data_IF_332654099020
#
_entry.id   IF_332654099020
#
_cell.length_a   1.000
_cell.length_b   1.000
_cell.length_c   1.000
_cell.angle_alpha   90.00
_cell.angle_beta   90.00
_cell.angle_gamma   90.00
#
_symmetry.space_group_name_H-M   'P 1'
#
loop_
_entity.id
_entity.type
_entity.pdbx_description
1 polymer ?
#
# COMPACT_ATOMS: atom_id res chain seq x y z
N UNK A 1 -38.39 -77.29 -61.37
CA UNK A 1 -38.14 -77.08 -59.69
C UNK A 1 -37.26 -76.39 -59.57
N UNK A 2 -36.91 -75.71 -59.44
CA UNK A 2 -36.54 -75.38 -58.62
C UNK A 2 -35.35 -74.83 -58.51
N UNK A 3 -35.16 -74.57 -58.09
CA UNK A 3 -33.98 -74.57 -57.52
C UNK A 3 -32.45 -74.11 -57.67
N UNK A 4 -32.83 -74.42 -58.29
CA UNK A 4 -31.45 -73.66 -58.73
C UNK A 4 -30.85 -72.64 -58.40
N UNK A 5 -31.46 -71.94 -58.78
CA UNK A 5 -31.20 -70.60 -58.38
C UNK A 5 -30.10 -70.32 -57.75
N UNK A 6 -29.90 -70.62 -56.92
CA UNK A 6 -28.99 -71.00 -56.32
C UNK A 6 -27.33 -70.70 -56.71
N UNK A 7 -27.08 -70.90 -57.38
CA UNK A 7 -25.71 -70.76 -58.06
C UNK A 7 -25.10 -69.65 -57.93
N UNK A 8 -26.02 -68.85 -58.28
CA UNK A 8 -25.61 -67.80 -58.81
C UNK A 8 -24.92 -66.91 -57.77
N UNK A 9 -25.13 -67.56 -56.39
CA UNK A 9 -24.07 -67.39 -55.39
C UNK A 9 -22.62 -67.22 -55.39
N UNK A 10 -21.98 -68.56 -55.91
CA UNK A 10 -20.88 -68.53 -55.34
C UNK A 10 -19.81 -67.41 -56.48
N UNK A 11 -20.43 -66.93 -57.49
CA UNK A 11 -19.82 -66.16 -58.20
C UNK A 11 -19.49 -65.04 -57.70
N UNK A 12 -20.78 -64.98 -57.10
CA UNK A 12 -20.76 -63.17 -56.91
C UNK A 12 -19.04 -63.15 -56.01
N UNK A 13 -18.90 -64.15 -54.90
CA UNK A 13 -18.15 -64.21 -54.04
C UNK A 13 -16.87 -63.58 -54.44
N UNK A 14 -16.63 -64.53 -55.57
CA UNK A 14 -14.99 -64.70 -55.68
C UNK A 14 -15.35 -62.91 -56.38
N UNK A 15 -15.39 -62.26 -57.35
CA UNK A 15 -15.57 -61.37 -57.53
C UNK A 15 -15.91 -59.78 -56.80
N UNK A 16 -16.36 -60.35 -55.45
CA UNK A 16 -16.29 -59.54 -54.94
C UNK A 16 -15.13 -58.38 -53.99
N UNK A 17 -14.40 -59.44 -53.59
CA UNK A 17 -13.21 -59.09 -52.19
C UNK A 17 -12.09 -57.71 -53.53
N UNK A 18 -11.73 -57.77 -54.43
CA UNK A 18 -11.09 -56.85 -54.95
C UNK A 18 -12.16 -55.72 -55.05
N UNK A 19 -13.07 -55.61 -55.50
CA UNK A 19 -13.78 -54.52 -55.60
C UNK A 19 -14.13 -53.49 -54.16
N UNK A 20 -14.38 -54.57 -53.12
CA UNK A 20 -14.75 -54.08 -51.56
C UNK A 20 -13.13 -53.26 -50.95
N UNK A 21 -12.05 -53.75 -51.58
CA UNK A 21 -10.68 -53.34 -50.78
C UNK A 21 -10.50 -52.02 -51.53
N UNK A 22 -10.58 -51.53 -52.60
CA UNK A 22 -10.14 -50.25 -53.26
C UNK A 22 -10.72 -49.26 -52.61
N UNK A 23 -12.53 -48.65 -52.35
CA UNK A 23 -12.88 -47.95 -51.41
C UNK A 23 -12.01 -47.66 -50.33
N UNK A 24 -12.15 -48.61 -49.36
CA UNK A 24 -11.06 -48.80 -48.39
C UNK A 24 -10.07 -48.17 -47.78
N UNK A 25 -9.05 -48.29 -49.35
CA UNK A 25 -7.84 -48.23 -49.23
C UNK A 25 -8.03 -46.40 -49.05
N UNK A 26 -8.83 -45.77 -50.04
CA UNK A 26 -9.23 -44.37 -50.43
C UNK A 26 -9.89 -43.54 -49.22
N UNK A 27 -10.45 -44.33 -48.22
CA UNK A 27 -11.18 -44.44 -46.77
C UNK A 27 -9.85 -43.77 -46.05
N UNK A 28 -9.04 -44.83 -45.63
CA UNK A 28 -7.94 -45.13 -45.14
C UNK A 28 -6.70 -44.21 -45.29
N UNK A 29 -6.87 -43.35 -46.49
CA UNK A 29 -5.71 -42.65 -47.41
C UNK A 29 -6.18 -40.93 -46.74
N UNK A 30 -7.49 -40.89 -46.86
CA UNK A 30 -8.17 -39.11 -46.31
C UNK A 30 -8.19 -39.24 -44.90
N UNK A 31 -8.11 -40.41 -43.99
CA UNK A 31 -8.04 -40.44 -42.42
C UNK A 31 -6.47 -40.08 -42.66
N UNK A 32 -5.83 -40.51 -42.53
CA UNK A 32 -4.11 -40.48 -42.77
C UNK A 32 -3.81 -38.92 -43.26
N UNK A 33 -4.28 -38.17 -44.26
CA UNK A 33 -4.57 -37.33 -44.38
C UNK A 33 -4.92 -36.36 -43.02
N UNK A 34 -5.87 -36.67 -42.79
CA UNK A 34 -6.46 -35.75 -41.63
C UNK A 34 -5.66 -35.68 -40.35
N UNK A 35 -5.06 -36.84 -39.73
CA UNK A 35 -4.65 -36.78 -38.62
C UNK A 35 -3.40 -36.29 -38.58
N UNK A 36 -2.45 -36.09 -39.91
CA UNK A 36 -1.55 -35.32 -40.16
C UNK A 36 -1.30 -33.81 -40.09
N UNK A 37 -2.75 -33.14 -40.58
CA UNK A 37 -3.29 -32.02 -40.60
C UNK A 37 -3.30 -31.50 -38.78
N UNK A 38 -3.81 -32.64 -38.68
CA UNK A 38 -4.37 -32.26 -36.76
C UNK A 38 -3.11 -31.90 -36.62
N UNK A 39 -2.43 -33.19 -36.35
CA UNK A 39 -0.91 -33.07 -35.61
C UNK A 39 -0.05 -32.21 -36.21
N UNK A 40 0.04 -31.65 -37.33
CA UNK A 40 0.73 -30.55 -37.76
C UNK A 40 0.14 -28.90 -37.22
N UNK A 41 -1.53 -29.14 -37.15
CA UNK A 41 -2.11 -27.62 -36.16
C UNK A 41 -1.60 -27.66 -35.00
N UNK A 42 -1.54 -28.72 -34.27
CA UNK A 42 -1.40 -29.01 -32.55
C UNK A 42 0.69 -28.39 -32.27
N UNK A 43 0.83 -29.01 -33.17
CA UNK A 43 2.70 -28.51 -33.06
C UNK A 43 2.73 -27.03 -33.58
N UNK A 44 1.82 -26.37 -34.14
CA UNK A 44 2.05 -25.25 -34.85
C UNK A 44 1.13 -24.40 -33.41
N UNK A 45 0.08 -24.84 -33.08
CA UNK A 45 -0.02 -24.15 -32.00
C UNK A 45 0.79 -24.21 -30.84
N UNK A 46 0.92 -25.02 -30.42
CA UNK A 46 2.12 -25.50 -29.40
C UNK A 46 3.62 -24.08 -29.45
N UNK A 47 4.02 -24.14 -30.91
CA UNK A 47 4.80 -23.23 -31.12
C UNK A 47 4.51 -22.06 -31.04
N UNK A 48 3.77 -21.50 -31.14
CA UNK A 48 3.04 -20.20 -30.95
C UNK A 48 3.36 -19.73 -29.49
N UNK A 49 2.25 -21.28 -28.67
CA UNK A 49 2.69 -20.80 -27.52
C UNK A 49 3.85 -20.62 -26.41
N UNK A 50 4.20 -21.19 -26.98
CA UNK A 50 5.83 -21.46 -26.74
C UNK A 50 6.18 -20.15 -26.80
N UNK A 51 6.19 -19.58 -28.52
CA UNK A 51 6.85 -18.26 -28.59
C UNK A 51 6.08 -17.14 -28.04
N UNK A 52 4.74 -17.45 -27.59
CA UNK A 52 4.15 -15.90 -26.32
C UNK A 52 4.65 -16.21 -24.89
N UNK A 53 4.76 -17.40 -24.47
CA UNK A 53 5.49 -17.39 -23.08
C UNK A 53 7.02 -16.87 -22.97
N UNK A 54 7.27 -17.04 -24.12
CA UNK A 54 8.90 -16.95 -24.37
C UNK A 54 8.83 -15.22 -24.19
N UNK A 55 8.16 -14.41 -25.19
CA UNK A 55 7.71 -13.12 -24.90
C UNK A 55 7.72 -12.27 -23.38
N UNK A 56 6.34 -13.49 -23.02
CA UNK A 56 5.92 -12.35 -21.96
C UNK A 56 7.02 -13.00 -20.75
N UNK A 57 7.56 -13.96 -21.02
CA UNK A 57 9.33 -14.27 -19.81
C UNK A 57 9.98 -13.38 -20.14
N UNK A 58 10.37 -12.77 -21.35
CA UNK A 58 11.21 -11.79 -21.84
C UNK A 58 10.98 -10.41 -20.97
N UNK A 59 9.59 -10.00 -21.15
CA UNK A 59 8.95 -8.72 -20.86
C UNK A 59 9.02 -8.92 -18.84
N UNK A 60 8.94 -10.04 -18.25
CA UNK A 60 9.12 -9.94 -16.75
C UNK A 60 10.36 -9.75 -16.53
N UNK A 61 11.09 -10.03 -17.07
CA UNK A 61 13.10 -10.37 -16.89
C UNK A 61 13.39 -8.81 -17.15
N UNK A 62 12.36 -8.42 -18.20
CA UNK A 62 12.88 -6.96 -18.59
C UNK A 62 12.35 -5.76 -17.58
N UNK A 63 11.68 -6.17 -17.14
CA UNK A 63 10.47 -5.48 -15.99
C UNK A 63 11.28 -5.36 -14.56
N UNK A 64 11.91 -6.26 -14.44
CA UNK A 64 12.43 -6.89 -13.14
C UNK A 64 14.26 -6.44 -13.72
N UNK A 65 14.70 -6.71 -14.52
CA UNK A 65 15.83 -6.23 -14.65
C UNK A 65 15.88 -4.40 -15.37
N UNK A 66 14.57 -3.57 -15.67
CA UNK A 66 14.61 -2.31 -15.06
C UNK A 66 14.46 -1.77 -13.92
N UNK A 67 13.54 -2.47 -13.29
CA UNK A 67 13.40 -1.93 -11.93
C UNK A 67 14.78 -1.74 -11.19
N UNK A 68 15.57 -3.51 -11.35
CA UNK A 68 17.12 -3.32 -10.70
C UNK A 68 17.87 -2.52 -11.46
N UNK A 69 18.01 -2.09 -11.99
CA UNK A 69 19.04 -1.03 -13.03
C UNK A 69 18.91 0.46 -12.68
N UNK A 70 17.02 0.33 -12.79
CA UNK A 70 16.43 1.97 -12.05
C UNK A 70 17.20 1.67 -10.01
N UNK A 71 17.03 0.94 -9.79
CA UNK A 71 17.50 1.17 -8.36
C UNK A 71 19.10 1.10 -8.16
N UNK A 72 19.86 0.51 -9.24
CA UNK A 72 21.04 0.63 -8.74
C UNK A 72 21.67 1.91 -9.18
N UNK A 73 20.67 2.29 -10.10
CA UNK A 73 21.27 3.91 -10.29
C UNK A 73 21.12 5.32 -9.80
N UNK A 74 20.13 4.56 -8.62
CA UNK A 74 20.20 5.85 -7.55
C UNK A 74 21.32 5.96 -6.81
N UNK A 75 21.77 7.50 -6.80
CA UNK A 75 22.93 7.72 -5.97
C UNK A 75 22.53 7.36 -4.29
N UNK A 76 22.67 6.42 -4.39
CA UNK A 76 22.69 7.07 -2.44
C UNK A 76 22.51 8.34 -2.30
N UNK A 77 21.63 8.96 -2.09
CA UNK A 77 21.54 10.20 -1.36
C UNK A 77 22.31 10.53 -0.49
N UNK A 78 23.49 11.19 -0.55
CA UNK A 78 24.31 11.23 0.23
C UNK A 78 23.75 12.32 0.94
N UNK A 79 23.38 11.90 1.97
CA UNK A 79 22.59 13.15 3.26
C UNK A 79 24.04 13.72 3.95
N UNK A 80 24.89 13.48 3.63
CA UNK A 80 26.04 14.07 3.67
C UNK A 80 25.71 15.76 3.19
N UNK A 81 24.75 16.22 3.28
CA UNK A 81 24.93 17.70 2.53
C UNK A 81 25.63 18.74 4.22
N UNK A 82 27.58 18.37 3.50
CA UNK A 82 27.96 18.86 4.18
C UNK A 82 27.75 20.37 3.94
N UNK A 83 27.79 21.42 4.94
CA UNK A 83 27.86 23.02 5.38
C UNK A 83 27.41 23.93 4.09
N UNK A 84 26.20 24.05 4.38
CA UNK A 84 25.87 25.47 3.79
C UNK A 84 24.50 25.75 3.30
N UNK A 85 23.49 24.47 3.60
CA UNK A 85 21.88 24.55 3.88
C UNK A 85 21.28 23.93 5.00
N UNK A 86 20.94 24.41 6.39
CA UNK A 86 19.83 23.49 6.75
C UNK A 86 18.85 22.85 6.30
N UNK A 87 19.20 21.80 6.25
CA UNK A 87 18.29 20.67 5.67
C UNK A 87 16.71 21.27 5.85
N UNK A 88 15.56 21.38 4.75
CA UNK A 88 14.51 22.25 5.06
C UNK A 88 13.62 21.52 6.06
N UNK A 89 13.16 22.39 7.11
CA UNK A 89 12.86 21.93 8.34
C UNK A 89 11.17 21.69 7.44
N UNK A 90 10.45 20.52 8.34
CA UNK A 90 8.63 20.72 8.12
C UNK A 90 8.22 20.86 9.29
N UNK A 91 7.74 22.42 8.82
CA UNK A 91 6.97 22.87 10.24
C UNK A 91 5.44 22.48 9.62
N UNK A 92 4.48 21.62 9.81
CA UNK A 92 3.03 21.75 9.02
C UNK A 92 2.06 21.12 10.44
N UNK A 93 1.04 21.89 9.79
CA UNK A 93 -0.08 21.70 10.34
C UNK A 93 -0.90 21.17 9.99
N UNK A 94 -2.42 20.38 10.56
CA UNK A 94 -3.13 19.23 9.83
C UNK A 94 -4.22 20.19 9.36
N UNK A 95 -4.73 20.31 8.15
CA UNK A 95 -5.71 20.47 7.66
C UNK A 95 -7.18 19.65 7.57
N UNK A 96 -7.89 20.02 7.96
CA UNK A 96 -9.40 18.85 7.69
C UNK A 96 -9.97 18.74 6.59
N UNK A 97 -11.45 18.07 6.56
CA UNK A 97 -11.72 18.17 5.16
C UNK A 97 -12.61 19.34 5.32
N UNK A 98 -12.94 19.91 6.20
CA UNK A 98 -13.82 21.34 5.90
C UNK A 98 -13.11 22.29 5.44
N UNK A 99 -11.65 22.67 6.09
CA UNK A 99 -11.04 23.46 5.49
C UNK A 99 -10.28 23.13 4.01
N UNK A 100 -10.41 21.94 3.68
CA UNK A 100 -9.77 21.69 2.43
C UNK A 100 -10.81 21.72 1.61
N UNK A 101 -12.33 21.69 1.87
CA UNK A 101 -13.16 22.40 1.38
C UNK A 101 -13.73 24.20 0.96
N UNK A 102 -12.27 24.81 1.34
CA UNK A 102 -12.35 25.74 1.18
C UNK A 102 -13.01 27.09 2.09
N UNK A 103 -13.25 28.39 1.60
CA UNK A 103 -14.46 29.52 1.84
C UNK A 103 -13.88 29.59 3.47
N UNK A 104 -14.68 29.95 4.13
CA UNK A 104 -14.43 30.62 5.46
C UNK A 104 -13.82 29.70 6.70
N UNK A 105 -14.00 28.54 6.49
CA UNK A 105 -12.54 27.65 7.07
C UNK A 105 -11.46 27.45 6.50
N UNK A 106 -11.28 27.64 5.52
CA UNK A 106 -10.15 27.72 4.38
C UNK A 106 -8.95 29.21 5.22
N UNK A 107 -10.09 30.45 5.39
CA UNK A 107 -9.35 31.73 5.40
C UNK A 107 -9.17 32.03 7.05
N UNK A 108 -9.85 30.82 7.74
CA UNK A 108 -9.55 30.87 9.35
C UNK A 108 -8.12 30.28 9.61
N UNK A 109 -8.16 28.88 9.02
CA UNK A 109 -6.74 27.73 8.87
C UNK A 109 -5.75 28.78 8.49
N UNK A 110 -5.56 29.55 7.51
CA UNK A 110 -4.74 30.53 6.77
C UNK A 110 -3.82 31.24 8.26
N UNK A 111 -4.96 31.73 9.19
CA UNK A 111 -4.63 32.42 10.15
C UNK A 111 -3.76 31.97 10.90
N UNK A 112 -4.32 30.38 11.05
CA UNK A 112 -3.16 29.30 12.12
C UNK A 112 -2.14 28.71 11.90
N UNK A 113 -2.08 28.69 10.06
CA UNK A 113 -0.67 28.73 9.73
C UNK A 113 0.21 29.94 10.15
N UNK A 114 -0.12 31.40 9.97
CA UNK A 114 0.64 32.40 10.14
C UNK A 114 0.79 32.31 11.58
N UNK A 115 -0.11 31.98 12.63
CA UNK A 115 -0.02 31.89 14.36
C UNK A 115 1.51 31.22 14.33
N UNK A 116 1.26 29.55 13.83
CA UNK A 116 2.51 28.70 14.17
C UNK A 116 3.25 28.81 13.07
N UNK A 117 3.75 29.48 12.46
CA UNK A 117 5.18 29.74 11.74
C UNK A 117 4.64 28.73 10.52
N UNK A 118 4.50 28.37 10.37
CA UNK A 118 4.24 26.90 9.25
C UNK A 118 4.45 26.91 8.47
N UNK A 119 5.65 26.27 7.43
CA UNK A 119 5.88 26.29 6.18
C UNK A 119 5.46 25.35 5.43
N UNK A 120 4.51 24.15 6.21
CA UNK A 120 3.83 23.02 5.42
C UNK A 120 2.72 22.76 6.19
N UNK A 121 1.57 22.06 4.95
CA UNK A 121 0.09 21.56 5.45
C UNK A 121 0.51 19.73 5.11
N UNK A 122 -0.54 19.58 6.03
CA UNK A 122 -0.67 17.94 6.00
C UNK A 122 -2.05 17.81 5.68
N UNK A 123 -2.63 17.01 4.39
CA UNK A 123 -3.67 16.97 4.36
C UNK A 123 -3.95 15.21 4.04
N UNK A 124 -5.32 14.97 4.68
CA UNK A 124 -5.66 13.91 4.27
C UNK A 124 -5.99 13.35 3.14
N UNK A 125 -4.80 12.85 1.58
CA UNK A 125 -5.60 11.99 0.50
C UNK A 125 -6.41 10.78 0.57
N UNK A 126 -5.82 10.06 1.61
CA UNK A 126 -6.63 9.13 1.67
C UNK A 126 -6.86 8.74 3.14
N UNK A 127 -7.92 8.89 4.31
CA UNK A 127 -8.42 8.64 5.53
C UNK A 127 -8.51 7.21 6.20
N UNK A 128 -8.61 7.36 7.16
CA UNK A 128 -8.30 6.17 8.50
C UNK A 128 -9.71 5.13 7.74
N UNK A 129 -11.21 5.69 7.58
CA UNK A 129 -12.26 4.90 6.73
C UNK A 129 -12.14 4.74 5.24
N UNK A 130 -11.01 4.77 4.79
CA UNK A 130 -10.92 4.80 3.10
C UNK A 130 -10.93 5.45 2.45
N UNK A 131 -11.41 6.68 2.68
CA UNK A 131 -11.71 7.71 1.80
C UNK A 131 -10.40 8.57 0.89
N UNK A 132 -10.66 8.61 -0.13
CA UNK A 132 -9.84 9.70 -0.98
C UNK A 132 -10.34 11.12 -1.17
N UNK A 133 -9.85 12.21 -0.81
CA UNK A 133 -10.57 13.26 -0.93
C UNK A 133 -11.23 13.78 -2.81
N UNK A 134 -9.80 13.04 -3.38
CA UNK A 134 -10.03 12.70 -4.74
C UNK A 134 -9.92 11.48 -5.73
N UNK A 135 -10.17 11.37 -6.75
CA UNK A 135 -9.03 10.10 -7.25
C UNK A 135 -9.64 10.18 -8.64
N UNK A 136 -9.15 9.58 -9.21
CA UNK A 136 -8.76 9.50 -10.86
C UNK A 136 -9.86 9.05 -11.64
N UNK A 137 -10.70 9.21 -12.60
CA UNK A 137 -11.92 8.56 -13.17
C UNK A 137 -11.02 7.15 -13.81
N UNK A 138 -11.92 6.54 -13.48
CA UNK A 138 -11.44 4.93 -13.43
C UNK A 138 -10.56 3.97 -12.91
N UNK A 139 -10.24 5.04 -11.90
CA UNK A 139 -9.17 3.93 -10.84
C UNK A 139 -9.85 3.38 -10.57
N UNK A 140 -8.91 2.21 -9.90
CA UNK A 140 -10.06 1.44 -8.39
C UNK A 140 -10.48 1.85 -7.70
N UNK A 141 -9.88 3.22 -6.94
CA UNK A 141 -10.36 3.52 -6.29
C UNK A 141 -12.20 4.00 -6.29
N UNK A 142 -11.95 4.95 -7.78
CA UNK A 142 -13.39 5.25 -7.76
C UNK A 142 -13.81 4.17 -8.25
N UNK A 143 -13.55 3.03 -8.61
CA UNK A 143 -14.53 1.82 -8.88
C UNK A 143 -15.05 0.73 -7.36
N UNK A 144 -14.00 1.37 -6.22
CA UNK A 144 -14.72 0.34 -5.37
C UNK A 144 -15.51 1.50 -4.01
N UNK A 145 -15.55 2.49 -4.92
CA UNK A 145 -16.43 3.87 -3.83
C UNK A 145 -15.33 4.53 -2.96
N UNK A 146 -14.05 4.15 -3.06
CA UNK A 146 -13.07 4.98 -2.32
C UNK A 146 -13.23 6.96 -2.67
N UNK A 147 -13.91 7.22 -3.09
CA UNK A 147 -14.22 8.45 -3.48
C UNK A 147 -15.80 8.87 -3.24
N UNK A 148 -16.67 8.31 -2.61
CA UNK A 148 -18.00 8.43 -2.81
C UNK A 148 -17.99 9.80 -2.46
N UNK A 149 -17.31 10.89 -1.85
CA UNK A 149 -18.00 11.96 -1.39
C UNK A 149 -16.36 13.09 -1.75
N UNK A 150 -15.47 13.15 -2.88
CA UNK A 150 -15.05 13.82 -2.70
C UNK A 150 -15.05 15.49 -2.77
N UNK A 151 -14.04 15.62 -1.74
CA UNK A 151 -13.73 17.00 -2.27
C UNK A 151 -13.44 17.81 -3.41
N UNK A 152 -14.55 18.27 -4.15
CA UNK A 152 -14.55 19.40 -5.41
C UNK A 152 -13.10 19.99 -5.52
N UNK A 153 -12.78 20.61 -4.05
CA UNK A 153 -12.11 22.36 -4.37
C UNK A 153 -11.09 21.72 -3.65
N UNK A 154 -10.40 20.35 -3.18
CA UNK A 154 -9.53 19.93 -2.91
C UNK A 154 -7.85 20.24 -4.01
N UNK A 155 -8.00 20.48 -4.94
CA UNK A 155 -6.99 20.68 -6.43
C UNK A 155 -6.62 22.26 -6.25
N UNK A 156 -7.58 22.63 -6.01
CA UNK A 156 -8.00 24.65 -5.70
C UNK A 156 -7.34 24.65 -4.94
N UNK A 157 -7.45 24.62 -3.68
CA UNK A 157 -6.86 24.75 -2.21
C UNK A 157 -5.83 24.14 -1.83
N UNK A 158 -4.67 23.12 -2.41
CA UNK A 158 -3.87 22.89 -2.74
C UNK A 158 -2.92 23.86 -3.57
N UNK A 159 -3.48 23.82 -4.44
CA UNK A 159 -2.68 24.74 -5.53
C UNK A 159 -2.58 26.46 -4.68
N UNK A 160 -3.87 27.09 -4.04
CA UNK A 160 -3.52 27.93 -3.67
C UNK A 160 -2.74 28.19 -1.96
N UNK A 161 -2.29 27.24 -1.62
CA UNK A 161 -1.52 26.91 -0.35
C UNK A 161 -0.07 26.95 -1.05
N UNK A 162 0.35 26.13 -2.25
CA UNK A 162 1.47 25.88 -2.85
C UNK A 162 1.83 27.59 -3.82
N UNK A 163 0.65 27.91 -3.97
CA UNK A 163 0.91 29.56 -4.69
C UNK A 163 1.42 30.71 -3.21
N UNK A 164 0.69 30.65 -1.97
CA UNK A 164 1.76 31.20 -0.56
C UNK A 164 2.92 30.42 -0.14
N UNK A 165 3.60 29.50 -0.77
CA UNK A 165 4.77 29.11 -0.55
C UNK A 165 4.78 27.74 0.66
N UNK A 166 3.75 27.23 1.01
CA UNK A 166 3.19 26.25 1.46
C UNK A 166 3.99 24.78 1.07
N UNK A 167 4.54 24.33 1.50
CA UNK A 167 4.87 22.60 1.14
C UNK A 167 3.42 21.71 1.57
N UNK A 168 3.31 20.77 0.80
CA UNK A 168 1.71 19.91 0.85
C UNK A 168 2.55 18.40 1.35
N UNK A 169 1.95 17.88 2.34
CA UNK A 169 2.40 17.04 2.99
C UNK A 169 1.01 16.08 2.54
N UNK A 170 0.80 14.81 1.71
CA UNK A 170 -0.41 14.14 1.36
C UNK A 170 -0.40 12.75 2.22
N UNK A 171 -1.63 12.36 3.29
CA UNK A 171 -1.21 11.38 4.59
C UNK A 171 -1.96 10.18 3.54
N UNK A 172 -1.24 9.24 3.76
CA UNK A 172 -2.01 8.26 2.82
C UNK A 172 -2.47 6.97 4.06
N UNK A 173 -3.54 6.73 4.42
CA UNK A 173 -3.70 5.62 5.10
C UNK A 173 -3.51 4.43 4.41
N UNK A 174 -3.06 3.20 5.25
CA UNK A 174 -2.24 2.13 4.32
C UNK A 174 -3.18 0.70 4.56
N UNK A 175 -2.90 0.26 5.41
CA UNK A 175 -3.88 -1.54 5.60
C UNK A 175 -5.03 -1.39 6.40
N UNK A 176 -4.83 -0.30 7.23
CA UNK A 176 -6.42 0.08 7.83
C UNK A 176 -7.11 0.46 6.67
N UNK A 177 -7.93 0.10 5.72
CA UNK A 177 -8.83 0.82 5.12
C UNK A 177 -10.20 -0.19 4.53
N UNK A 178 -11.21 0.15 5.48
CA UNK A 178 -12.59 -0.78 5.56
C UNK A 178 -13.04 -0.80 4.22
N UNK A 179 -12.62 0.36 3.05
CA UNK A 179 -13.58 0.27 1.91
C UNK A 179 -12.84 -0.87 0.90
N UNK A 180 -11.10 -0.62 0.94
CA UNK A 180 -10.72 -1.03 -0.41
C UNK A 180 -10.86 -2.96 0.57
N UNK A 181 -11.10 -3.10 1.37
CA UNK A 181 -10.89 -4.34 2.33
C UNK A 181 -12.09 -5.10 2.04
N UNK A 182 -13.56 -4.45 2.03
CA UNK A 182 -14.49 -4.98 1.88
C UNK A 182 -14.62 -5.22 0.27
N UNK A 183 -14.05 -4.31 -0.47
CA UNK A 183 -14.58 -4.31 -1.97
C UNK A 183 -13.84 -4.49 -3.00
N UNK A 184 -12.30 -5.08 -2.77
CA UNK A 184 -11.03 -5.41 -3.29
C UNK A 184 -11.34 -7.66 -3.15
N UNK A 185 -11.58 -8.18 -4.02
CA UNK A 185 -11.53 -9.62 -3.65
C UNK A 185 -10.23 -10.16 -3.47
N UNK A 186 -10.12 -10.44 -2.79
CA UNK A 186 -8.47 -11.30 -2.18
C UNK A 186 -7.65 -10.17 -1.50
N UNK A 187 -7.97 -9.01 -1.01
CA UNK A 187 -7.13 -7.84 -0.61
C UNK A 187 -7.55 -8.14 1.09
N UNK A 188 -8.38 -8.27 1.67
CA UNK A 188 -8.71 -8.58 3.03
C UNK A 188 -7.90 -9.59 4.13
N UNK A 189 -7.73 -9.03 5.05
CA UNK A 189 -7.41 -10.11 6.35
C UNK A 189 -8.97 -11.06 6.52
N UNK A 190 -9.12 -12.26 6.37
CA UNK A 190 -10.29 -12.79 6.52
C UNK A 190 -9.60 -13.56 8.26
N UNK A 191 -11.08 -14.26 8.69
CA UNK A 191 -11.67 -15.40 9.54
C UNK A 191 -10.61 -16.78 9.46
N UNK A 192 -10.47 -17.06 10.28
CA UNK A 192 -9.81 -18.81 9.92
C UNK A 192 -10.46 -19.44 8.98
N UNK A 193 -11.40 -19.29 8.63
CA UNK A 193 -11.56 -20.20 7.59
C UNK A 193 -10.89 -20.08 5.96
N UNK A 194 -10.61 -18.64 5.86
CA UNK A 194 -9.99 -18.36 5.01
C UNK A 194 -10.74 -17.40 4.29
N UNK A 195 -12.11 -17.35 4.19
CA UNK A 195 -13.00 -16.95 3.42
C UNK A 195 -13.99 -15.57 3.94
N UNK A 196 -14.67 -15.75 5.04
CA UNK A 196 -14.84 -14.34 5.97
C UNK A 196 -14.28 -13.66 6.26
N UNK A 197 -14.69 -12.42 5.90
CA UNK A 197 -13.81 -11.16 6.13
C UNK A 197 -13.76 -10.84 7.77
N UNK A 198 -12.25 -10.76 7.94
CA UNK A 198 -12.19 -10.21 9.68
C UNK A 198 -12.50 -8.97 9.70
N UNK A 199 -13.05 -8.69 11.15
CA UNK A 199 -13.24 -7.54 11.55
C UNK A 199 -12.45 -7.03 12.88
N UNK A 200 -11.91 -5.84 13.22
CA UNK A 200 -11.13 -4.82 13.92
C UNK A 200 -11.72 -5.48 15.73
N UNK A 201 -13.13 -5.28 15.24
CA UNK A 201 -13.87 -5.78 16.40
C UNK A 201 -15.48 -6.04 16.04
N UNK A 202 -16.27 -6.39 16.73
CA UNK A 202 -17.62 -7.27 16.71
C UNK A 202 -18.54 -5.89 15.44
N UNK A 203 -19.02 -6.33 14.84
CA UNK A 203 -20.08 -5.60 13.89
C UNK A 203 -21.17 -4.90 14.24
N UNK A 204 -21.44 -4.93 15.90
CA UNK A 204 -22.25 -4.13 16.51
C UNK A 204 -21.50 -2.99 17.41
N UNK A 205 -20.26 -3.03 17.31
CA UNK A 205 -19.15 -1.92 17.89
C UNK A 205 -18.88 -0.90 17.06
N UNK A 206 -19.10 -1.46 15.40
CA UNK A 206 -18.26 -0.63 14.29
C UNK A 206 -17.31 -1.13 14.18
N UNK A 207 -16.82 -2.58 13.84
CA UNK A 207 -15.42 -3.54 13.31
C UNK A 207 -15.60 -2.92 12.56
N UNK A 208 -13.79 -2.57 11.95
CA UNK A 208 -13.89 -2.57 10.52
C UNK A 208 -12.98 -3.69 9.77
N UNK A 209 -13.50 -4.14 8.39
CA UNK A 209 -11.87 -4.41 7.55
C UNK A 209 -10.68 -4.25 7.80
N UNK A 210 -9.48 -5.02 7.58
CA UNK A 210 -8.29 -4.43 6.79
C UNK A 210 -7.61 -5.29 5.99
N UNK A 211 -6.87 -4.14 5.17
CA UNK A 211 -6.04 -5.04 4.17
C UNK A 211 -4.92 -5.93 4.90
N UNK A 212 -5.06 -6.89 3.81
CA UNK A 212 -3.71 -7.97 4.28
C UNK A 212 -2.90 -7.36 3.54
N UNK A 213 -1.60 -7.28 4.47
CA UNK A 213 -0.34 -7.23 3.85
C UNK A 213 0.69 -8.26 2.92
N UNK A 214 0.15 -9.13 3.14
CA UNK A 214 0.33 -10.35 2.38
C UNK A 214 -0.35 -10.42 1.00
N UNK A 215 -1.79 -9.41 0.52
CA UNK A 215 -2.62 -9.59 -0.69
C UNK A 215 -1.22 -8.87 -1.70
N UNK A 216 -0.88 -9.32 -2.78
CA UNK A 216 -0.73 -8.41 -4.06
C UNK A 216 -1.88 -7.23 -4.06
N UNK A 217 -3.13 -7.98 -4.05
CA UNK A 217 -4.00 -6.66 -4.41
C UNK A 217 -4.02 -5.62 -3.78
N UNK A 218 -4.39 -5.66 -2.30
CA UNK A 218 -3.90 -5.02 -1.56
C UNK A 218 -3.03 -3.91 -1.63
N UNK A 219 -1.79 -4.51 -1.73
CA UNK A 219 -0.13 -3.73 -2.27
C UNK A 219 -0.58 -2.71 -3.33
N UNK A 220 -0.58 -3.49 -4.47
CA UNK A 220 -0.99 -2.95 -5.96
C UNK A 220 -2.18 -2.18 -6.01
N UNK A 221 -3.17 -2.10 -5.01
CA UNK A 221 -3.79 -1.21 -4.83
C UNK A 221 -2.93 0.38 -3.87
N UNK A 222 -2.82 0.23 -3.12
CA UNK A 222 -1.93 1.20 -2.26
C UNK A 222 -0.77 1.89 -3.07
N UNK A 223 -0.10 1.22 -4.09
CA UNK A 223 0.78 1.75 -4.51
C UNK A 223 -0.05 3.19 -5.73
N UNK A 224 -1.30 2.54 -6.11
CA UNK A 224 -1.82 3.28 -7.24
C UNK A 224 -2.83 4.76 -6.84
N UNK A 225 -3.00 4.75 -5.48
CA UNK A 225 -3.43 5.63 -4.61
C UNK A 225 -1.70 6.50 -4.49
N UNK A 226 -1.14 6.02 -3.73
CA UNK A 226 0.22 6.72 -3.62
C UNK A 226 1.22 7.13 -4.83
N UNK A 227 0.92 6.78 -6.15
CA UNK A 227 1.08 7.44 -7.16
C UNK A 227 0.09 8.93 -7.76
N UNK A 228 -1.27 8.48 -7.43
CA UNK A 228 -2.42 9.21 -7.99
C UNK A 228 -2.24 10.62 -6.41
N UNK A 229 -1.68 10.24 -5.45
CA UNK A 229 -1.13 11.19 -4.10
C UNK A 229 0.58 12.69 -4.72
N UNK A 230 1.09 11.41 -5.61
CA UNK A 230 2.25 12.18 -5.90
C UNK A 230 1.69 13.25 -7.13
N UNK A 231 1.09 12.58 -8.23
CA UNK A 231 0.55 13.28 -9.42
C UNK A 231 -0.56 14.68 -8.44
N UNK A 232 -1.46 14.41 -7.45
CA UNK A 232 -1.77 15.48 -7.01
C UNK A 232 -1.30 16.47 -6.66
N UNK A 233 0.43 16.15 -6.64
CA UNK A 233 1.17 17.60 -6.20
C UNK A 233 1.66 17.40 -4.78
N UNK A 234 1.84 16.23 -3.77
CA UNK A 234 2.55 15.56 -2.74
C UNK A 234 3.98 16.54 -3.42
N UNK A 235 4.43 17.17 -2.03
CA UNK A 235 5.92 17.38 -1.84
C UNK A 235 6.74 16.73 -0.76
N UNK A 236 5.57 15.87 0.25
CA UNK A 236 6.02 14.81 1.40
C UNK A 236 4.91 13.72 1.09
N UNK A 237 5.30 12.24 1.56
CA UNK A 237 4.22 10.99 1.45
C UNK A 237 3.85 11.09 2.69
N UNK A 238 3.06 11.07 3.68
CA UNK A 238 3.18 10.58 5.09
C UNK A 238 2.17 8.97 4.97
N UNK A 239 2.54 8.12 5.06
CA UNK A 239 2.36 7.07 5.11
C UNK A 239 1.75 6.34 6.47
N UNK A 240 0.17 6.32 6.85
CA UNK A 240 -0.05 5.39 8.66
C UNK A 240 -0.33 4.79 8.30
N UNK A 241 -0.74 3.98 9.49
CA UNK A 241 -1.57 2.45 8.99
C UNK A 241 -0.72 1.42 8.31
N UNK A 242 0.67 1.76 8.36
CA UNK A 242 1.70 0.73 7.73
C UNK A 242 1.63 -0.76 8.54
N UNK A 243 0.77 -1.32 9.28
CA UNK A 243 1.05 -2.42 10.53
C UNK A 243 0.13 -3.13 10.07
N UNK A 244 -0.15 -4.20 10.64
CA UNK A 244 -0.78 -5.43 10.77
C UNK A 244 -1.81 -4.67 11.73
N UNK A 245 -3.60 -5.30 11.75
CA UNK A 245 -4.16 -5.14 13.11
C UNK A 245 -3.87 -5.43 14.27
N UNK A 246 -4.25 -4.25 15.20
CA UNK A 246 -4.08 -4.84 16.19
C UNK A 246 -5.36 -4.85 17.23
N UNK A 247 -6.20 -5.69 17.83
CA UNK A 247 -7.23 -5.92 18.41
C UNK A 247 -7.46 -7.34 19.32
N UNK A 248 -8.17 -7.39 20.08
CA UNK A 248 -8.43 -7.97 20.78
C UNK A 248 -9.39 -9.65 20.38
N UNK A 249 -9.65 -9.39 18.73
CA UNK A 249 -9.79 -10.52 17.88
C UNK A 249 -8.70 -10.98 17.40
N UNK A 250 -7.79 -10.86 17.31
CA UNK A 250 -6.59 -10.62 16.43
C UNK A 250 -6.24 -12.38 16.19
N UNK A 251 -6.46 -13.43 17.86
CA UNK A 251 -6.15 -14.68 17.37
C UNK A 251 -7.18 -14.93 16.55
N UNK A 252 -8.20 -14.60 15.98
CA UNK A 252 -9.40 -15.14 14.81
C UNK A 252 -8.80 -14.88 13.45
N UNK A 253 -7.50 -14.01 13.16
CA UNK A 253 -7.31 -13.13 12.24
C UNK A 253 -6.20 -13.94 11.28
N UNK A 254 -6.85 -14.62 10.32
CA UNK A 254 -6.36 -15.21 9.54
C UNK A 254 -5.60 -14.27 8.07
N UNK A 255 -4.34 -14.20 7.63
CA UNK A 255 -3.49 -13.32 6.96
C UNK A 255 -3.03 -14.68 5.27
N UNK A 256 -4.28 -14.43 4.64
CA UNK A 256 -3.91 -15.23 3.55
C UNK A 256 -2.47 -15.23 2.88
N UNK A 257 -1.92 -16.16 2.39
CA UNK A 257 -0.27 -16.00 1.46
C UNK A 257 0.69 -16.07 2.75
N UNK A 258 0.88 -15.31 4.09
CA UNK A 258 1.69 -15.61 4.87
C UNK A 258 2.35 -16.97 5.49
N UNK A 259 1.24 -18.09 5.15
CA UNK A 259 2.38 -19.16 5.26
C UNK A 259 3.19 -19.28 4.27
N UNK A 260 2.85 -18.87 2.91
CA UNK A 260 3.57 -19.41 1.32
C UNK A 260 4.28 -18.22 1.24
N UNK A 261 4.62 -17.19 1.97
CA UNK A 261 5.70 -16.29 1.71
C UNK A 261 6.87 -16.46 2.73
N UNK A 262 7.66 -16.10 1.64
CA UNK A 262 9.08 -15.85 2.29
C UNK A 262 9.90 -15.26 3.06
N UNK A 263 8.65 -14.02 3.39
CA UNK A 263 8.77 -12.60 3.97
C UNK A 263 7.97 -12.46 5.32
N UNK A 264 9.00 -12.21 6.16
CA UNK A 264 8.37 -12.15 7.98
C UNK A 264 7.41 -10.84 7.59
N UNK A 265 6.58 -10.99 9.10
CA UNK A 265 5.97 -9.70 9.05
C UNK A 265 6.12 -8.22 9.03
N UNK A 266 7.33 -8.36 9.37
CA UNK A 266 8.32 -6.80 9.51
C UNK A 266 8.95 -6.87 7.70
N UNK A 267 9.60 -7.88 7.50
CA UNK A 267 9.99 -7.80 5.97
C UNK A 267 9.01 -7.39 4.64
N UNK A 268 7.74 -8.26 4.99
CA UNK A 268 6.31 -7.81 4.01
C UNK A 268 6.24 -6.10 3.99
N UNK A 269 6.44 -5.62 4.86
CA UNK A 269 6.08 -4.35 5.54
C UNK A 269 7.64 -3.36 4.73
N UNK A 270 8.60 -3.35 5.34
CA UNK A 270 9.53 -3.03 4.72
C UNK A 270 9.50 -2.98 2.69
N UNK A 271 9.28 -4.54 2.85
CA UNK A 271 9.21 -5.05 1.14
C UNK A 271 8.13 -3.47 0.40
N UNK A 272 7.07 -3.76 1.04
CA UNK A 272 5.90 -2.36 0.65
C UNK A 272 6.73 -0.94 0.85
N UNK A 273 7.23 -0.80 1.65
CA UNK A 273 7.57 0.83 1.57
C UNK A 273 8.71 1.20 0.82
N UNK A 274 9.40 0.15 0.62
CA UNK A 274 10.47 0.28 -0.71
C UNK A 274 9.70 -0.12 -1.91
N UNK A 275 8.89 -0.52 -2.18
CA UNK A 275 7.79 -0.11 -3.41
C UNK A 275 7.14 0.99 -3.55
N UNK A 276 6.36 1.35 -2.15
CA UNK A 276 6.20 2.61 -2.45
C UNK A 276 6.77 3.85 -2.40
N UNK A 277 8.25 3.96 -2.46
CA UNK A 277 9.00 4.86 -2.21
C UNK A 277 9.95 4.93 -4.04
N UNK A 278 9.79 3.42 -4.61
CA UNK A 278 9.81 3.50 -5.92
C UNK A 278 9.00 4.21 -6.71
N UNK A 279 7.96 4.13 -5.73
CA UNK A 279 6.04 4.84 -6.84
C UNK A 279 6.81 5.87 -6.76
N UNK A 280 6.90 6.71 -5.47
CA UNK A 280 6.86 7.88 -4.80
C UNK A 280 8.06 8.95 -5.73
N UNK A 281 8.90 8.23 -6.37
CA UNK A 281 10.02 8.92 -7.07
C UNK A 281 10.75 9.76 -5.95
N UNK A 282 10.81 11.08 -6.26
CA UNK A 282 11.93 11.74 -5.97
C UNK A 282 10.72 12.36 -4.46
N UNK A 283 9.72 12.52 -4.55
CA UNK A 283 8.83 12.37 -3.56
C UNK A 283 9.19 11.84 -1.90
N UNK A 284 10.00 12.66 -0.84
CA UNK A 284 10.05 11.91 0.21
C UNK A 284 9.30 11.05 1.04
N UNK A 285 9.18 9.78 1.46
CA UNK A 285 8.40 9.29 2.14
C UNK A 285 8.74 9.32 4.07
N UNK A 286 7.67 9.53 4.82
CA UNK A 286 7.20 9.30 6.11
C UNK A 286 6.51 8.07 6.45
N UNK A 287 6.51 7.25 7.57
CA UNK A 287 5.98 6.47 8.15
C UNK A 287 5.38 6.94 9.49
N UNK A 288 4.31 7.11 9.71
CA UNK A 288 3.70 7.36 11.14
C UNK A 288 3.42 6.17 11.73
N UNK A 289 4.07 6.62 13.13
CA UNK A 289 4.06 5.00 13.98
C UNK A 289 3.55 5.59 15.86
N UNK A 290 3.18 5.08 16.21
CA UNK A 290 2.80 5.03 17.69
C UNK A 290 3.86 5.58 18.67
N UNK A 291 4.24 6.21 19.19
CA UNK A 291 5.20 6.86 20.30
C UNK A 291 5.06 5.27 21.24
N UNK A 292 4.68 4.52 21.75
CA UNK A 292 4.90 3.16 22.52
C UNK A 292 5.26 2.24 21.78
N UNK A 293 4.99 2.25 20.51
CA UNK A 293 5.99 1.22 19.44
C UNK A 293 7.29 1.98 19.19
N UNK A 294 7.22 2.98 18.97
CA UNK A 294 8.90 3.58 19.00
C UNK A 294 9.52 3.29 19.97
N UNK A 295 9.30 3.66 21.02
CA UNK A 295 10.08 3.23 22.38
C UNK A 295 10.06 1.96 22.61
N UNK A 296 9.04 0.90 22.40
CA UNK A 296 9.49 -0.41 22.77
C UNK A 296 10.68 -0.95 21.67
N UNK A 297 11.04 -0.38 20.63
CA UNK A 297 11.88 -1.16 20.07
C UNK A 297 11.22 -2.42 19.19
N UNK A 298 10.32 -2.77 19.33
CA UNK A 298 9.46 -4.06 18.46
C UNK A 298 7.96 -4.03 19.36
N UNK A 299 7.23 -4.13 18.14
CA UNK A 299 5.61 -4.39 18.37
C UNK A 299 5.26 -5.14 17.61
N UNK A 300 4.19 -6.05 18.17
CA UNK A 300 3.56 -7.14 17.21
C UNK A 300 2.86 -6.79 16.21
N UNK A 301 2.44 -5.62 16.06
CA UNK A 301 1.55 -5.30 14.60
C UNK A 301 3.02 -4.59 13.79
N UNK A 302 4.16 -4.55 14.40
CA UNK A 302 4.80 -4.63 12.89
C UNK A 302 5.98 -5.86 12.74
N UNK A 303 5.69 -6.75 13.69
CA UNK A 303 6.15 -7.99 13.62
C UNK A 303 7.41 -7.65 13.52
N UNK A 304 8.34 -7.27 13.92
CA UNK A 304 9.93 -6.60 14.50
C UNK A 304 9.97 -5.27 15.13
N UNK A 305 10.66 -4.81 14.77
CA UNK A 305 11.53 -3.34 15.24
C UNK A 305 10.80 -2.52 13.97
N UNK A 306 10.56 -1.40 15.06
CA UNK A 306 9.54 -0.61 14.01
C UNK A 306 10.25 0.15 12.97
N UNK A 307 11.69 0.87 13.44
CA UNK A 307 12.39 1.37 12.64
C UNK A 307 13.09 0.41 11.45
N UNK A 308 13.04 -0.84 11.16
CA UNK A 308 13.40 -1.92 10.39
C UNK A 308 12.72 -1.16 9.13
N UNK A 309 11.29 -1.03 9.19
CA UNK A 309 10.55 -0.82 8.27
C UNK A 309 10.52 0.82 8.01
N UNK A 310 10.51 1.78 8.74
CA UNK A 310 10.40 3.02 8.46
C UNK A 310 11.28 3.47 6.99
N UNK A 311 10.81 4.49 6.37
CA UNK A 311 11.39 5.21 5.37
C UNK A 311 12.31 6.44 5.31
N UNK A 312 13.00 7.42 5.14
CA UNK A 312 13.81 8.70 5.26
C UNK A 312 13.12 9.20 6.53
N UNK A 313 11.62 9.30 7.11
CA UNK A 313 11.42 9.80 7.57
C UNK A 313 10.74 9.60 9.09
N UNK A 314 10.62 9.28 9.80
CA UNK A 314 9.82 8.94 10.85
C UNK A 314 8.91 9.21 11.66
N UNK A 315 7.64 9.61 11.50
CA UNK A 315 7.23 10.49 12.47
C UNK A 315 6.26 9.82 13.64
N UNK A 316 6.50 10.27 14.66
CA UNK A 316 6.40 9.93 15.85
C UNK A 316 5.20 10.48 16.52
N UNK A 317 3.62 9.67 16.52
CA UNK A 317 3.00 10.36 17.24
C UNK A 317 2.88 10.71 18.94
N UNK A 318 3.01 11.99 19.02
CA UNK A 318 3.41 11.96 20.50
C UNK A 318 1.97 12.87 20.91
N UNK A 319 1.06 12.90 20.67
CA UNK A 319 -0.23 13.28 20.55
C UNK A 319 -0.87 13.07 22.20
N UNK A 320 -1.24 13.61 23.12
CA UNK A 320 -1.78 13.23 24.37
C UNK A 320 -3.22 12.45 24.10
N UNK A 321 -3.62 12.31 23.04
CA UNK A 321 -4.78 11.84 22.35
C UNK A 321 -4.92 10.11 21.93
N UNK A 322 -3.45 10.06 21.49
CA UNK A 322 -3.02 8.57 21.21
C UNK A 322 -2.32 8.19 21.95
N UNK A 323 -1.90 8.51 23.25
CA UNK A 323 -0.85 7.88 24.24
C UNK A 323 -2.36 7.40 25.34
N UNK A 324 -1.91 5.96 25.49
CA UNK A 324 -2.75 5.02 26.83
C UNK A 324 -1.93 5.45 27.76
N UNK A 325 -2.84 5.48 28.38
CA UNK A 325 -3.07 5.65 30.49
C UNK A 325 -1.34 4.52 30.50
N UNK A 326 -0.84 4.93 31.53
CA UNK A 326 0.32 3.81 31.62
C UNK A 326 1.49 3.18 30.32
N UNK A 327 1.37 4.14 29.08
CA UNK A 327 2.34 4.13 28.85
C UNK A 327 3.57 4.33 29.24
N UNK A 328 4.73 3.21 29.34
CA UNK A 328 6.13 3.75 29.89
C UNK A 328 7.13 4.92 28.92
N UNK A 329 7.81 5.73 29.17
CA UNK A 329 8.76 6.79 28.68
C UNK A 329 9.67 6.53 29.28
N UNK A 330 10.81 5.58 29.23
CA UNK A 330 11.55 5.78 30.46
C UNK A 330 11.12 5.54 31.95
N UNK A 331 11.50 6.40 32.77
CA UNK A 331 11.44 6.46 34.16
C UNK A 331 10.26 6.95 34.19
N UNK A 332 9.46 7.39 33.35
CA UNK A 332 7.93 8.19 33.33
C UNK A 332 6.86 7.21 32.93
N UNK A 333 5.94 7.44 33.51
CA UNK A 333 4.56 6.57 33.15
C UNK A 333 3.56 7.56 32.47
N UNK A 334 3.21 7.54 31.58
CA UNK A 334 2.46 8.71 30.98
C UNK A 334 0.57 8.34 31.51
N UNK A 335 0.38 9.41 31.99
CA UNK A 335 -1.24 9.55 32.84
C UNK A 335 -1.69 10.46 32.33
N UNK A 336 -3.23 10.28 31.97
CA UNK A 336 -4.29 11.28 31.27
C UNK A 336 -4.12 12.66 32.09
N UNK A 337 -3.42 13.96 31.30
CA UNK A 337 -3.90 15.27 31.50
C UNK A 337 -2.41 15.50 31.70
N UNK A 338 -1.31 14.65 31.56
CA UNK A 338 0.41 14.70 32.00
C UNK A 338 0.89 16.10 31.12
N UNK A 339 1.59 17.27 31.74
CA UNK A 339 1.85 18.37 30.71
C UNK A 339 3.00 17.60 29.88
N UNK A 340 2.93 18.67 28.58
CA UNK A 340 4.15 18.10 27.38
C UNK A 340 5.40 18.17 27.90
N UNK A 341 5.85 18.81 29.12
CA UNK A 341 7.13 18.87 29.48
C UNK A 341 7.73 17.75 30.51
N UNK A 342 6.45 17.23 30.62
CA UNK A 342 6.85 15.80 31.64
C UNK A 342 7.42 14.57 30.80
N UNK A 343 6.43 14.31 29.57
CA UNK A 343 6.72 13.38 28.51
C UNK A 343 7.92 13.33 27.44
N UNK A 344 7.68 14.68 26.56
CA UNK A 344 7.45 15.04 25.23
C UNK A 344 9.05 15.04 25.33
N UNK A 345 10.05 15.60 26.04
CA UNK A 345 11.97 15.18 26.46
C UNK A 345 12.21 14.06 26.50
N UNK A 346 11.93 13.32 27.29
CA UNK A 346 12.10 12.37 27.69
C UNK A 346 11.79 10.90 26.61
N UNK A 347 10.41 11.20 26.16
CA UNK A 347 10.28 10.79 24.72
C UNK A 347 11.41 10.83 23.44
N UNK A 348 11.67 12.40 23.54
CA UNK A 348 12.54 12.84 22.23
C UNK A 348 13.96 11.99 22.71
N UNK A 349 14.81 12.05 23.50
CA UNK A 349 15.90 11.89 24.28
C UNK A 349 15.94 10.15 24.07
N UNK A 350 15.35 9.01 24.26
CA UNK A 350 14.52 7.97 24.06
C UNK A 350 14.74 7.77 22.47
N UNK A 351 14.01 8.47 21.58
CA UNK A 351 14.08 7.93 20.19
C UNK A 351 15.29 8.59 19.45
N UNK A 352 16.48 9.37 19.84
CA UNK A 352 17.72 10.04 19.61
C UNK A 352 18.10 8.64 19.83
N UNK A 353 18.91 8.20 20.81
CA UNK A 353 19.53 7.37 21.52
C UNK A 353 19.41 6.23 20.84
N UNK A 354 17.77 5.40 20.37
CA UNK A 354 17.34 4.60 19.68
C UNK A 354 18.32 4.78 18.06
N UNK A 355 17.81 5.94 17.51
CA UNK A 355 18.36 6.13 16.31
C UNK A 355 20.18 6.60 15.91
N UNK A 356 20.35 6.83 16.98
CA UNK A 356 22.51 7.14 16.69
C UNK A 356 22.74 5.72 16.98
N UNK A 357 22.07 4.77 17.32
CA UNK A 357 23.14 3.24 17.50
C UNK A 357 22.55 2.72 16.42
N UNK A 358 21.21 2.67 15.18
CA UNK A 358 21.19 1.97 14.36
C UNK A 358 20.71 2.43 12.88
N UNK A 359 20.28 3.46 13.33
CA UNK A 359 19.51 4.80 12.12
C UNK A 359 19.52 5.83 11.76
N UNK A 360 21.22 6.24 11.58
CA UNK A 360 21.28 7.71 11.92
C UNK A 360 20.97 8.79 10.27
N UNK A 361 20.70 8.10 9.78
CA UNK A 361 20.45 8.57 8.05
C UNK A 361 18.63 9.04 8.19
N UNK A 362 18.13 8.81 9.46
CA UNK A 362 16.48 8.72 9.58
C UNK A 362 16.03 10.50 10.56
N UNK A 363 15.64 11.18 9.99
CA UNK A 363 15.14 11.94 10.37
C UNK A 363 13.55 11.66 11.21
N UNK A 364 13.59 12.86 12.34
CA UNK A 364 12.43 12.36 13.10
C UNK A 364 11.15 13.66 13.06
N UNK A 365 9.98 13.16 13.08
CA UNK A 365 8.94 14.53 13.36
C UNK A 365 8.35 13.79 14.58
N UNK A 366 8.34 15.00 15.27
CA UNK A 366 7.25 15.02 16.14
C UNK A 366 5.60 15.06 16.20
N UNK A 367 5.11 14.13 15.78
CA UNK A 367 3.66 14.72 15.56
C UNK A 367 2.93 15.15 16.91
N UNK A 368 2.04 16.26 17.20
CA UNK A 368 1.48 16.96 18.23
C UNK A 368 0.15 17.29 18.14
N UNK A 369 -0.61 16.77 18.90
CA UNK A 369 -1.89 17.99 19.46
C UNK A 369 -1.96 19.44 20.01
N UNK A 370 -1.06 20.00 20.46
CA UNK A 370 -0.74 21.47 21.52
C UNK A 370 0.55 21.70 21.04
N UNK A 371 0.75 23.04 20.93
CA UNK A 371 1.69 23.67 20.66
C UNK A 371 2.92 23.70 21.51
N UNK A 372 2.53 23.82 22.65
CA UNK A 372 3.31 23.25 24.05
C UNK A 372 4.08 21.94 23.39
N UNK A 373 3.27 21.02 23.12
CA UNK A 373 4.17 19.34 22.37
C UNK A 373 4.99 19.55 21.44
N UNK A 374 4.94 20.45 20.75
CA UNK A 374 5.87 21.01 19.63
C UNK A 374 7.20 22.05 19.93
N UNK A 375 6.78 23.08 21.36
CA UNK A 375 7.77 24.10 21.29
C UNK A 375 8.79 22.15 22.54
N UNK A 376 8.18 21.97 23.30
CA UNK A 376 9.03 20.70 23.99
C UNK A 376 9.73 19.95 23.21
N UNK A 377 8.79 19.29 22.20
CA UNK A 377 9.90 18.43 21.13
C UNK A 377 11.20 19.00 20.50
N UNK A 378 10.59 20.72 19.57
CA UNK A 378 12.22 21.41 19.38
C UNK A 378 12.89 21.61 20.05
N UNK A 379 13.08 21.84 21.42
CA UNK A 379 13.84 22.02 22.64
C UNK A 379 14.90 21.13 22.65
N UNK A 380 14.06 19.49 22.42
CA UNK A 380 15.33 18.43 22.85
C UNK A 380 15.41 18.32 21.30
N UNK A 381 15.37 19.05 20.60
CA UNK A 381 16.18 18.94 18.73
C UNK A 381 15.63 18.22 18.37
N UNK A 382 14.01 17.97 18.20
CA UNK A 382 13.17 17.39 16.86
C UNK A 382 12.94 18.72 16.54
N UNK A 383 13.23 19.36 15.22
CA UNK A 383 12.56 20.57 14.61
C UNK A 383 11.50 20.09 13.83
N UNK A 384 11.44 19.12 12.84
CA UNK A 384 10.15 18.56 12.46
C UNK A 384 9.18 18.19 12.75
N UNK A 385 8.00 18.94 12.67
CA UNK A 385 6.64 18.46 13.43
C UNK A 385 5.73 18.81 12.48
N UNK A 386 4.45 18.12 13.16
CA UNK A 386 3.50 18.16 12.58
C UNK A 386 2.30 18.48 13.68
N UNK A 387 2.02 19.42 13.26
CA UNK A 387 0.59 19.61 14.75
C UNK A 387 -1.21 19.60 14.16
N UNK A 388 -1.60 18.84 15.23
CA UNK A 388 -2.97 18.64 14.74
C UNK A 388 -3.66 19.78 15.61
N UNK A 389 -4.35 20.77 15.51
CA UNK A 389 -5.11 22.06 16.02
C UNK A 389 -6.05 21.17 16.81
N UNK A 390 -5.89 21.25 18.11
CA UNK A 390 -7.55 20.89 19.04
C UNK A 390 -7.73 21.89 18.46
N UNK A 391 -9.45 21.93 18.00
CA UNK A 391 -11.04 22.37 17.51
C UNK A 391 -11.23 23.03 19.33
N UNK A 392 -10.55 24.29 19.54
CA UNK A 392 -11.58 25.06 20.76
C UNK A 392 -13.15 24.04 20.43
N UNK A 393 -13.34 24.06 21.91
CA UNK A 393 -14.69 23.34 21.82
C UNK A 393 -15.78 24.27 22.28
#
# INVERSE_FOLDING_TARGET
MFQTNKTVKPRKKSYYPFSKNYPGRRTGTKYAIGESRARRKKERNNTILYAVSLVLAFFVVFSVASVVFMLSKRPLRDNTSTADGAAAQWQAVYMNGDELGGGIAFDLFQSTLSAQSANAVLVDFKDASGQLCTAADGSTAAEIGAAAAPVTTAADTVARLKAGGYKIILRVYCFQDPVAAANLPGAAVTETDGVTVWLDDSARNGGNPWLNPYSETARTYLLQVINEAVAFGADMILLDGVSFPESRYIDRAYFPGEAESIFSRNAILHDFIEQAAAVAGDVPLAVNMPLSAALSGSAPLYGGGIFDIAAEYSAVDMRSSALAQGTAIGDVIYTEGMEAQQYVPSSCALLQDRLAENYQTKALFAVADTPEQVSAAQNAGILNYILFPQKDT
#
